data_IF_091133834779
#
_entry.id   IF_091133834779
#
_cell.length_a   1.000
_cell.length_b   1.000
_cell.length_c   1.000
_cell.angle_alpha   90.00
_cell.angle_beta   90.00
_cell.angle_gamma   90.00
#
_symmetry.space_group_name_H-M   'P 1'
#
loop_
_entity.id
_entity.type
_entity.pdbx_description
1 polymer ?
#
# COMPACT_ATOMS: atom_id res chain seq x y z
N UNK A 1 -43.09 60.25 -24.33
CA UNK A 1 -42.56 58.72 -24.38
C UNK A 1 -41.94 58.40 -25.65
N UNK A 2 -40.31 58.71 -25.67
CA UNK A 2 -39.46 57.83 -26.38
C UNK A 2 -39.74 56.65 -27.36
N UNK A 3 -40.40 57.01 -28.43
CA UNK A 3 -40.72 55.44 -29.53
C UNK A 3 -39.47 55.10 -30.01
N UNK A 4 -39.05 54.03 -29.41
CA UNK A 4 -38.23 53.11 -29.20
C UNK A 4 -38.48 52.75 -30.89
N UNK A 5 -37.59 52.54 -31.71
CA UNK A 5 -37.56 52.45 -32.82
C UNK A 5 -37.65 50.68 -33.43
N UNK A 6 -38.67 49.94 -33.79
CA UNK A 6 -38.62 48.25 -33.69
C UNK A 6 -37.55 47.62 -33.88
N UNK A 7 -36.29 48.15 -35.36
CA UNK A 7 -35.41 47.97 -35.43
C UNK A 7 -34.75 48.15 -34.70
N UNK A 8 -34.42 48.83 -33.57
CA UNK A 8 -33.09 49.06 -32.94
C UNK A 8 -33.75 47.94 -31.97
N UNK A 9 -34.67 47.54 -31.34
CA UNK A 9 -35.01 46.42 -30.42
C UNK A 9 -35.13 45.35 -30.40
N UNK A 10 -34.84 44.93 -32.09
CA UNK A 10 -34.83 43.47 -32.62
C UNK A 10 -33.01 43.11 -32.58
N UNK A 11 -32.70 45.07 -33.11
CA UNK A 11 -31.05 44.22 -32.95
C UNK A 11 -30.22 44.10 -32.00
N UNK A 12 -30.99 44.82 -30.66
CA UNK A 12 -30.56 44.39 -28.55
C UNK A 12 -30.85 43.40 -29.09
N UNK A 13 -32.08 42.47 -29.06
CA UNK A 13 -32.48 41.25 -28.86
C UNK A 13 -31.13 40.25 -29.78
N UNK A 14 -31.36 40.08 -30.67
CA UNK A 14 -30.05 40.04 -31.21
C UNK A 14 -28.70 39.21 -30.90
N UNK A 15 -28.34 40.93 -30.60
CA UNK A 15 -27.08 41.22 -29.35
C UNK A 15 -26.76 40.19 -28.47
N UNK A 16 -27.69 40.30 -27.52
CA UNK A 16 -28.56 39.62 -25.92
C UNK A 16 -28.01 38.58 -26.10
N UNK A 17 -28.69 37.71 -27.03
CA UNK A 17 -28.82 36.47 -27.41
C UNK A 17 -27.58 36.03 -27.89
N UNK A 18 -26.92 36.52 -28.84
CA UNK A 18 -25.80 36.22 -29.22
C UNK A 18 -24.21 36.39 -28.03
N UNK A 19 -24.43 37.08 -27.23
CA UNK A 19 -23.98 37.43 -26.15
C UNK A 19 -23.97 36.46 -25.14
N UNK A 20 -25.15 35.82 -24.94
CA UNK A 20 -25.81 34.41 -23.42
C UNK A 20 -25.14 33.47 -24.26
N UNK A 21 -25.24 33.48 -25.64
CA UNK A 21 -25.14 32.19 -26.18
C UNK A 21 -23.46 31.81 -26.14
N UNK A 22 -22.35 32.68 -26.28
CA UNK A 22 -21.43 33.00 -25.94
C UNK A 22 -20.85 32.69 -24.68
N UNK A 23 -21.88 33.36 -23.84
CA UNK A 23 -21.44 33.07 -22.18
C UNK A 23 -22.01 31.71 -21.86
N UNK A 24 -22.71 30.97 -22.38
CA UNK A 24 -22.66 30.03 -22.25
C UNK A 24 -22.02 28.88 -22.26
N UNK A 25 -21.66 29.22 -23.93
CA UNK A 25 -20.35 28.44 -24.66
C UNK A 25 -19.47 28.21 -23.52
N UNK A 26 -18.83 29.70 -23.33
CA UNK A 26 -17.31 29.81 -22.36
C UNK A 26 -17.58 28.49 -20.75
N UNK A 27 -18.77 29.22 -20.30
CA UNK A 27 -18.73 28.01 -18.96
C UNK A 27 -19.33 26.81 -19.24
N UNK A 28 -19.69 26.41 -20.22
CA UNK A 28 -19.29 24.83 -20.55
C UNK A 28 -18.15 24.42 -20.92
N UNK A 29 -16.90 24.88 -21.52
CA UNK A 29 -15.92 24.68 -22.28
C UNK A 29 -15.03 24.83 -20.60
N UNK A 30 -15.26 25.49 -20.01
CA UNK A 30 -14.45 25.69 -18.70
C UNK A 30 -15.03 24.28 -17.61
N UNK A 31 -16.06 24.19 -17.93
CA UNK A 31 -16.84 22.82 -16.65
C UNK A 31 -16.17 21.67 -17.24
N UNK A 32 -16.52 21.56 -18.46
CA UNK A 32 -15.51 20.36 -19.12
C UNK A 32 -13.99 20.50 -19.01
N UNK A 33 -13.47 21.54 -18.89
CA UNK A 33 -11.68 21.78 -18.38
C UNK A 33 -11.46 20.74 -17.01
N UNK A 34 -12.75 21.60 -16.29
CA UNK A 34 -12.28 21.15 -14.80
C UNK A 34 -13.06 19.59 -14.49
N UNK A 35 -13.69 19.20 -15.46
CA UNK A 35 -13.88 17.57 -15.12
C UNK A 35 -13.21 16.85 -15.50
N UNK A 36 -12.23 17.35 -17.28
CA UNK A 36 -10.71 16.41 -17.59
C UNK A 36 -10.26 16.51 -16.64
N UNK A 37 -9.90 17.99 -15.87
CA UNK A 37 -8.54 18.08 -14.96
C UNK A 37 -8.44 17.26 -13.70
N UNK A 38 -10.50 17.14 -13.22
CA UNK A 38 -10.27 16.42 -11.96
C UNK A 38 -10.25 14.98 -12.26
N UNK A 39 -10.61 14.14 -13.78
CA UNK A 39 -10.28 13.31 -13.78
C UNK A 39 -8.95 12.38 -13.94
N UNK A 40 -8.28 13.18 -14.66
CA UNK A 40 -6.85 13.28 -14.42
C UNK A 40 -5.91 12.94 -13.38
N UNK A 41 -6.32 13.89 -12.10
CA UNK A 41 -6.14 14.13 -10.44
C UNK A 41 -6.52 12.61 -10.05
N UNK A 42 -7.70 12.14 -10.32
CA UNK A 42 -7.72 11.01 -9.61
C UNK A 42 -7.17 9.70 -10.46
N UNK A 43 -7.01 9.55 -11.73
CA UNK A 43 -6.52 8.90 -12.21
C UNK A 43 -4.54 8.75 -11.80
N UNK A 44 -3.91 9.67 -11.77
CA UNK A 44 -3.04 10.12 -10.92
C UNK A 44 -2.38 9.38 -9.63
N UNK A 45 -3.68 9.60 -8.84
CA UNK A 45 -3.53 9.64 -7.12
C UNK A 45 -3.63 8.81 -6.73
N UNK A 46 -4.88 7.22 -7.89
CA UNK A 46 -4.74 6.45 -7.82
C UNK A 46 -3.50 5.21 -8.36
N UNK A 47 -3.04 5.71 -9.03
CA UNK A 47 -2.08 5.33 -9.36
C UNK A 47 -0.39 5.58 -8.52
N UNK A 48 -0.74 6.38 -7.86
CA UNK A 48 0.45 6.83 -6.79
C UNK A 48 0.28 6.00 -4.87
N UNK A 49 -1.07 5.76 -5.14
CA UNK A 49 -1.35 5.02 -4.05
C UNK A 49 -0.93 3.74 -4.56
N UNK A 50 -1.55 2.95 -5.68
CA UNK A 50 -1.08 1.68 -5.96
C UNK A 50 0.36 1.48 -6.17
N UNK A 51 1.23 2.50 -6.52
CA UNK A 51 2.77 2.19 -6.03
C UNK A 51 3.31 2.04 -4.38
N UNK A 52 2.46 3.07 -3.99
CA UNK A 52 3.31 2.84 -2.17
C UNK A 52 2.22 2.02 -1.85
N UNK A 53 1.25 0.99 -2.44
CA UNK A 53 0.93 -0.30 -1.47
C UNK A 53 1.86 -1.69 -2.04
N UNK A 54 2.74 -1.59 -3.27
CA UNK A 54 3.21 -2.30 -3.73
C UNK A 54 4.10 -1.86 -3.13
N UNK A 55 5.28 -1.13 -2.89
CA UNK A 55 6.36 -0.75 -1.87
C UNK A 55 6.10 -1.00 -0.64
N UNK A 56 5.18 -0.93 0.10
CA UNK A 56 4.61 -1.59 1.22
C UNK A 56 4.70 -3.35 1.24
N UNK A 57 4.20 -3.67 0.77
CA UNK A 57 4.11 -5.16 0.34
C UNK A 57 5.48 -5.56 0.20
N UNK A 58 6.46 -4.69 -0.89
CA UNK A 58 7.71 -5.39 -1.51
C UNK A 58 8.61 -5.34 -0.04
N UNK A 59 8.60 -4.23 0.95
CA UNK A 59 9.24 -3.96 2.13
C UNK A 59 8.93 -5.10 3.58
N UNK A 60 7.82 -4.99 3.12
CA UNK A 60 6.82 -6.45 4.45
C UNK A 60 7.68 -7.74 3.57
N UNK A 61 7.79 -7.99 2.65
CA UNK A 61 8.26 -9.31 2.49
C UNK A 61 9.40 -9.45 2.92
N UNK A 62 10.32 -8.42 2.14
CA UNK A 62 11.66 -8.47 2.60
C UNK A 62 12.04 -8.29 4.02
N UNK A 63 11.57 -7.78 4.64
CA UNK A 63 11.37 -7.80 6.29
C UNK A 63 11.19 -9.31 6.80
N UNK A 64 10.10 -9.20 6.17
CA UNK A 64 9.26 -11.24 6.74
C UNK A 64 10.48 -12.13 6.49
N UNK A 65 11.23 -12.58 5.17
CA UNK A 65 12.57 -13.21 4.74
C UNK A 65 13.47 -13.05 5.51
N UNK A 66 13.98 -11.72 6.21
CA UNK A 66 15.30 -11.58 6.64
C UNK A 66 14.83 -11.87 8.20
N UNK A 67 13.84 -11.41 8.79
CA UNK A 67 13.63 -12.35 10.17
C UNK A 67 13.79 -13.91 9.86
N UNK A 68 12.79 -14.05 9.10
CA UNK A 68 13.01 -16.12 8.49
C UNK A 68 14.54 -16.33 8.75
N UNK A 69 15.31 -15.73 7.86
CA UNK A 69 16.36 -16.06 7.60
C UNK A 69 17.60 -16.15 8.90
N UNK A 70 17.12 -15.18 8.98
CA UNK A 70 18.04 -14.72 11.21
C UNK A 70 17.52 -15.53 11.84
N UNK A 71 16.53 -16.05 12.02
CA UNK A 71 15.49 -17.33 12.92
C UNK A 71 16.25 -18.49 12.46
N UNK A 72 16.02 -18.87 11.45
CA UNK A 72 17.20 -20.21 10.53
C UNK A 72 18.27 -20.54 11.28
N UNK A 73 19.22 -19.30 10.89
CA UNK A 73 20.11 -19.47 11.38
C UNK A 73 20.27 -19.62 13.03
N UNK A 74 19.83 -18.80 13.81
CA UNK A 74 19.43 -18.96 15.27
C UNK A 74 19.62 -20.19 15.80
N UNK A 75 18.64 -20.93 15.19
CA UNK A 75 17.77 -21.77 15.33
C UNK A 75 18.71 -23.13 15.16
N UNK A 76 19.49 -22.80 14.34
CA UNK A 76 20.41 -23.97 13.41
C UNK A 76 21.88 -24.00 14.34
N UNK A 77 22.11 -22.75 15.00
CA UNK A 77 23.47 -22.44 16.31
C UNK A 77 22.76 -23.09 17.27
N UNK A 78 21.61 -23.15 18.07
CA UNK A 78 21.13 -23.63 19.19
C UNK A 78 20.97 -24.62 18.96
N UNK A 79 20.73 -25.84 18.31
CA UNK A 79 20.84 -27.14 18.11
C UNK A 79 21.60 -27.75 17.37
N UNK A 80 23.06 -27.02 16.87
CA UNK A 80 23.88 -26.98 16.08
C UNK A 80 23.79 -28.46 15.29
N UNK A 81 24.86 -29.47 15.29
CA UNK A 81 24.75 -30.41 13.98
C UNK A 81 23.52 -31.65 14.22
N UNK A 82 22.93 -31.18 14.68
CA UNK A 82 21.54 -32.44 15.07
C UNK A 82 20.33 -32.04 14.31
N UNK A 83 20.69 -30.68 13.64
CA UNK A 83 19.51 -30.21 12.04
C UNK A 83 19.99 -31.31 10.92
N UNK A 84 19.23 -31.62 10.05
CA UNK A 84 19.26 -31.63 8.73
C UNK A 84 18.59 -30.78 8.14
N UNK A 85 17.53 -29.97 8.37
CA UNK A 85 16.91 -29.16 7.82
C UNK A 85 15.79 -28.57 8.62
N UNK A 86 15.40 -27.37 8.71
CA UNK A 86 14.48 -26.49 9.25
C UNK A 86 13.41 -26.47 7.92
N UNK A 87 12.26 -27.05 8.34
CA UNK A 87 11.33 -27.43 7.25
C UNK A 87 9.99 -25.79 7.28
N UNK A 88 9.80 -25.07 7.97
CA UNK A 88 8.94 -24.65 8.40
C UNK A 88 9.41 -23.71 9.85
N UNK A 89 8.89 -21.93 10.01
CA UNK A 89 8.80 -21.50 11.16
C UNK A 89 7.64 -20.83 11.38
N UNK A 90 6.81 -21.03 12.15
CA UNK A 90 5.56 -20.55 12.86
C UNK A 90 5.50 -18.76 13.30
N UNK A 91 5.91 -18.08 13.28
CA UNK A 91 5.66 -17.24 14.50
C UNK A 91 4.37 -16.80 14.28
N UNK A 92 3.76 -16.83 16.28
CA UNK A 92 2.69 -16.54 16.90
C UNK A 92 2.61 -15.70 17.24
N UNK A 93 1.98 -15.08 18.46
CA UNK A 93 1.80 -13.73 18.91
C UNK A 93 2.37 -13.72 19.86
N UNK A 94 2.73 -12.01 20.78
CA UNK A 94 4.28 -12.29 21.93
C UNK A 94 5.40 -12.60 21.28
N UNK A 95 5.97 -12.97 20.10
CA UNK A 95 7.14 -12.55 19.60
C UNK A 95 7.31 -14.23 19.92
N UNK A 96 6.22 -15.24 20.13
CA UNK A 96 6.77 -16.49 20.29
C UNK A 96 6.66 -17.32 19.06
N UNK A 97 7.36 -18.49 18.79
CA UNK A 97 7.37 -19.45 17.50
C UNK A 97 7.58 -20.79 17.70
N UNK A 98 6.87 -21.84 16.78
CA UNK A 98 7.30 -23.33 16.58
C UNK A 98 8.17 -23.19 15.23
N UNK A 99 9.11 -24.14 15.42
CA UNK A 99 10.40 -24.18 14.42
C UNK A 99 9.91 -25.81 14.16
N UNK A 100 9.67 -26.04 12.78
CA UNK A 100 9.29 -27.47 12.79
C UNK A 100 10.97 -28.02 11.80
N UNK A 101 11.06 -28.70 12.53
CA UNK A 101 13.07 -29.31 12.62
C UNK A 101 13.07 -30.70 11.80
N UNK A 102 13.96 -30.99 10.78
CA UNK A 102 14.08 -32.49 10.60
C UNK A 102 15.08 -32.99 11.31
N UNK A 103 15.51 -34.14 11.84
CA UNK A 103 16.60 -34.49 12.27
C UNK A 103 16.95 -35.56 12.09
N UNK A 104 17.70 -36.02 11.06
CA UNK A 104 18.24 -37.29 10.59
C UNK A 104 17.02 -37.47 9.72
N UNK A 105 15.78 -38.70 10.53
CA UNK A 105 14.79 -39.39 9.72
C UNK A 105 13.44 -39.10 10.20
N UNK A 106 13.86 -38.17 11.15
CA UNK A 106 12.34 -37.87 12.42
C UNK A 106 12.31 -36.31 12.26
N UNK A 107 10.81 -35.85 11.93
CA UNK A 107 9.92 -34.75 12.40
C UNK A 107 10.36 -34.17 14.11
N UNK A 108 10.64 -33.13 14.32
CA UNK A 108 10.37 -32.98 15.52
C UNK A 108 10.20 -31.23 15.12
N UNK A 109 9.29 -31.02 16.57
CA UNK A 109 9.07 -29.26 16.72
C UNK A 109 9.49 -28.89 17.87
N UNK A 110 10.01 -27.56 18.21
CA UNK A 110 10.40 -26.64 18.52
C UNK A 110 9.78 -25.54 19.28
N UNK A 111 9.38 -25.18 20.10
CA UNK A 111 8.91 -23.90 20.76
C UNK A 111 9.88 -22.87 21.13
N UNK A 112 9.79 -22.11 20.67
CA UNK A 112 11.10 -20.83 21.16
C UNK A 112 10.24 -19.34 21.33
N UNK A 113 11.14 -18.56 21.63
CA UNK A 113 10.91 -16.90 22.12
C UNK A 113 11.48 -15.93 21.44
N UNK A 114 11.52 -14.69 21.29
CA UNK A 114 12.31 -13.60 20.79
C UNK A 114 12.02 -12.59 22.02
N UNK A 115 13.37 -12.19 22.44
CA UNK A 115 13.48 -11.23 23.20
C UNK A 115 14.25 -10.19 22.53
N UNK A 116 14.15 -8.91 22.97
CA UNK A 116 14.84 -7.99 22.40
C UNK A 116 15.74 -7.34 23.64
N UNK A 117 16.95 -7.48 22.92
CA UNK A 117 17.95 -7.06 24.27
C UNK A 117 17.78 -5.12 24.90
N UNK A 118 18.39 -4.65 25.67
CA UNK A 118 18.69 -3.03 26.10
C UNK A 118 18.85 -2.11 24.43
N UNK A 119 20.09 -2.98 23.66
CA UNK A 119 20.42 -2.63 22.43
C UNK A 119 19.00 -2.76 21.10
N UNK A 120 17.98 -3.41 21.39
CA UNK A 120 16.80 -3.81 20.37
C UNK A 120 17.58 -4.79 19.23
N UNK A 121 18.02 -5.33 20.22
CA UNK A 121 19.13 -7.01 19.10
C UNK A 121 17.88 -7.74 19.79
N UNK A 122 17.33 -8.61 18.99
CA UNK A 122 16.46 -9.70 18.60
C UNK A 122 17.74 -10.98 18.87
N UNK A 123 17.33 -11.74 20.25
CA UNK A 123 17.77 -13.10 20.47
C UNK A 123 16.50 -13.99 20.38
N UNK A 124 16.81 -15.26 20.26
CA UNK A 124 16.22 -16.57 20.28
C UNK A 124 16.54 -17.17 21.89
N UNK A 125 15.14 -17.33 22.24
CA UNK A 125 15.50 -17.78 23.84
C UNK A 125 14.31 -18.85 23.88
N UNK A 126 14.62 -19.97 24.71
CA UNK A 126 13.73 -21.22 25.38
C UNK A 126 13.52 -21.99 24.34
N UNK A 127 14.09 -21.87 23.39
CA UNK A 127 14.10 -23.08 22.24
C UNK A 127 14.13 -24.56 23.20
N UNK A 128 13.06 -24.97 22.90
CA UNK A 128 12.58 -26.37 23.41
C UNK A 128 11.77 -27.41 23.07
N UNK A 129 12.28 -28.44 22.79
CA UNK A 129 11.27 -29.57 22.43
C UNK A 129 9.88 -30.07 22.56
N UNK A 130 8.94 -29.82 22.00
CA UNK A 130 7.29 -29.51 22.30
C UNK A 130 6.98 -31.57 22.29
#
# INVERSE_FOLDING_TARGET
>A
MKHFNLRTVAIVGVLGWVLFSLLAIKTNLELFSNIRSYRKFIETSEQKLAVTTQEKNYWQNRYQRTVEFWLEWQIKSELKDKITKIESIELGKNYSGIAYVKEGKSEKRYSFQIIFDRNSIALLTDLKPL
#
